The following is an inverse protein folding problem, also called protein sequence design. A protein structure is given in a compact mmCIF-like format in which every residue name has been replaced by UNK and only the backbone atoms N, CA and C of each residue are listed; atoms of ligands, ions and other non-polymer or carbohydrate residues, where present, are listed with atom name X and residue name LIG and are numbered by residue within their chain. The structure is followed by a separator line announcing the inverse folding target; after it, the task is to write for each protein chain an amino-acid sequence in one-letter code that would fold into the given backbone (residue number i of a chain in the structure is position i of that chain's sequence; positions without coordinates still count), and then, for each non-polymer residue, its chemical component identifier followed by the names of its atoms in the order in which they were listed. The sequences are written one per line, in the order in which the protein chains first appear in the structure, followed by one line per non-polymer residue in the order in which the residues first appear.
data_IF_050345729088
#
_entry.id   IF_050345729088
#
_cell.length_a   1.000
_cell.length_b   1.000
_cell.length_c   1.000
_cell.angle_alpha   90.00
_cell.angle_beta   90.00
_cell.angle_gamma   90.00
#
_symmetry.space_group_name_H-M   'P 1'
#
loop_
_entity.id
_entity.type
_entity.pdbx_description
1 polymer ?
#
# COMPACT_ATOMS: atom_id res chain seq x y z
N UNK A 1 6.64 2.21 17.32
CA UNK A 1 6.75 2.06 15.73
C UNK A 1 7.42 0.40 16.02
N UNK A 2 7.06 -0.25 14.77
CA UNK A 2 7.60 -1.46 14.32
C UNK A 2 8.66 -1.57 13.95
N UNK A 3 9.89 -2.14 13.63
CA UNK A 3 11.34 -2.03 13.03
C UNK A 3 11.56 -3.85 12.95
N UNK A 4 11.52 -3.95 12.07
CA UNK A 4 11.84 -5.23 10.86
C UNK A 4 13.42 -5.11 10.62
N UNK A 5 14.49 -5.99 11.16
CA UNK A 5 15.46 -6.42 10.57
C UNK A 5 16.14 -8.13 10.43
N UNK A 6 16.68 -8.13 9.58
CA UNK A 6 17.18 -9.23 9.05
C UNK A 6 17.83 -10.10 10.73
N UNK A 7 17.96 -11.01 11.14
CA UNK A 7 18.70 -11.29 11.91
C UNK A 7 20.22 -11.10 11.88
N UNK A 8 20.43 -10.58 13.03
CA UNK A 8 22.14 -10.08 13.41
C UNK A 8 22.49 -8.91 12.25
N UNK A 9 21.75 -8.26 12.11
CA UNK A 9 22.10 -6.48 11.25
C UNK A 9 20.83 -5.89 11.99
N UNK A 10 21.47 -4.71 12.09
CA UNK A 10 20.52 -3.33 12.81
C UNK A 10 20.02 -2.96 11.41
N UNK A 11 18.99 -2.64 12.18
CA UNK A 11 17.71 -1.63 11.57
C UNK A 11 18.38 -0.57 10.98
N UNK A 12 18.34 -0.16 9.57
CA UNK A 12 18.81 1.49 8.51
C UNK A 12 17.94 2.14 9.22
N UNK A 13 16.67 2.00 9.77
CA UNK A 13 15.39 2.61 10.16
C UNK A 13 15.94 3.59 11.78
N UNK A 14 16.61 2.66 12.47
CA UNK A 14 16.64 2.92 13.81
C UNK A 14 18.19 3.97 13.80
N UNK A 15 18.33 5.21 14.44
CA UNK A 15 18.99 6.04 15.16
C UNK A 15 20.39 4.99 15.55
N UNK A 16 21.13 5.17 14.82
CA UNK A 16 22.40 4.56 15.27
C UNK A 16 22.95 4.65 17.12
N UNK A 17 22.36 5.48 17.84
CA UNK A 17 22.51 5.45 19.50
C UNK A 17 21.44 5.41 19.65
N UNK A 18 20.31 5.02 19.48
CA UNK A 18 19.68 4.60 19.94
C UNK A 18 19.08 3.59 20.73
N UNK A 19 18.80 3.52 22.02
CA UNK A 19 18.53 2.27 23.23
C UNK A 19 17.24 1.94 22.41
N UNK A 20 17.53 0.59 22.04
CA UNK A 20 16.30 -0.15 21.49
C UNK A 20 15.70 -0.73 22.26
N UNK A 21 14.48 -1.19 22.83
CA UNK A 21 13.57 -2.12 23.98
C UNK A 21 12.89 -2.62 23.73
N UNK A 22 12.90 -3.80 23.14
CA UNK A 22 11.80 -4.95 22.70
C UNK A 22 10.68 -4.92 23.82
N UNK A 23 9.39 -4.84 23.33
CA UNK A 23 8.13 -4.29 23.68
C UNK A 23 7.13 -5.57 23.99
N UNK A 24 7.35 -6.29 23.02
CA UNK A 24 6.59 -6.80 22.61
C UNK A 24 7.31 -8.08 21.55
N UNK A 25 6.92 -9.48 22.13
CA UNK A 25 6.95 -10.44 21.38
C UNK A 25 6.30 -10.78 20.46
N UNK A 26 6.55 -11.52 18.85
CA UNK A 26 5.86 -11.26 18.37
C UNK A 26 4.35 -12.43 18.15
N UNK A 27 4.24 -13.22 19.22
CA UNK A 27 3.43 -14.13 19.57
C UNK A 27 2.25 -13.32 20.80
N UNK A 28 2.85 -11.80 21.07
CA UNK A 28 1.79 -11.44 21.83
C UNK A 28 1.15 -10.41 21.31
N UNK A 29 -0.12 -9.53 21.37
CA UNK A 29 -0.60 -9.01 20.64
C UNK A 29 -0.28 -7.45 21.08
N UNK A 30 -0.25 -6.96 19.42
CA UNK A 30 0.75 -5.50 19.94
C UNK A 30 0.17 -4.24 20.19
N UNK A 31 -2.08 -4.50 20.27
CA UNK A 31 -2.57 -3.15 21.04
C UNK A 31 -2.35 -3.54 22.75
N UNK A 32 -2.93 -4.99 22.90
CA UNK A 32 -2.69 -4.90 24.50
C UNK A 32 -1.42 -4.48 24.57
N UNK A 33 -0.28 -5.04 24.00
CA UNK A 33 1.07 -4.49 24.22
C UNK A 33 1.17 -2.39 25.02
N UNK A 34 0.70 -2.05 23.71
CA UNK A 34 0.44 -0.52 23.49
C UNK A 34 -0.50 0.17 24.75
N UNK A 35 -1.71 -1.03 24.76
CA UNK A 35 -2.25 -0.36 25.88
C UNK A 35 -1.38 -0.10 27.53
N UNK A 36 -1.51 -1.24 27.75
CA UNK A 36 -0.12 -1.60 28.77
C UNK A 36 0.69 -0.30 28.73
N UNK A 37 1.33 -0.21 28.49
CA UNK A 37 2.52 0.82 28.10
C UNK A 37 1.96 2.03 28.04
N UNK A 38 1.07 2.50 27.55
CA UNK A 38 0.18 3.77 27.96
C UNK A 38 0.01 4.34 29.21
N UNK A 39 -0.60 3.37 30.29
CA UNK A 39 -1.24 2.66 31.41
C UNK A 39 0.11 3.35 32.09
N UNK A 40 1.14 2.73 31.72
CA UNK A 40 2.31 2.45 32.67
C UNK A 40 3.15 3.78 32.28
N UNK A 41 2.90 4.50 31.49
CA UNK A 41 3.27 5.74 31.06
C UNK A 41 2.69 6.83 31.79
N UNK A 42 1.38 6.47 32.33
CA UNK A 42 -0.08 7.85 32.49
C UNK A 42 -0.21 8.64 31.36
N UNK A 43 -0.09 8.25 30.22
CA UNK A 43 -0.57 8.65 28.88
C UNK A 43 -1.87 9.28 29.22
N UNK A 44 -1.89 10.49 28.61
CA UNK A 44 -3.92 11.02 28.39
C UNK A 44 -4.55 9.75 27.67
N UNK A 45 -6.36 9.74 28.16
CA UNK A 45 -6.57 9.43 27.41
C UNK A 45 -7.27 9.26 26.01
N UNK A 46 -7.07 10.93 25.39
CA UNK A 46 -6.86 11.14 24.34
C UNK A 46 -6.22 11.44 23.45
N UNK A 47 -5.73 10.89 22.23
CA UNK A 47 -4.37 11.47 21.47
C UNK A 47 -4.29 13.10 21.64
N UNK A 48 -2.97 13.44 21.86
CA UNK A 48 -2.83 15.13 21.54
C UNK A 48 -2.99 15.76 19.95
N UNK A 49 -2.82 14.04 18.88
CA UNK A 49 -3.24 14.96 17.47
C UNK A 49 -4.08 13.64 16.76
N UNK A 50 -5.58 13.72 16.26
CA UNK A 50 -6.22 13.23 15.75
C UNK A 50 -6.04 13.10 14.17
N UNK A 51 -6.15 12.17 13.59
CA UNK A 51 -6.17 12.16 11.92
C UNK A 51 -7.50 13.04 11.28
N UNK A 52 -7.05 13.92 11.13
CA UNK A 52 -8.72 14.61 10.11
C UNK A 52 -8.92 13.85 9.26
N UNK A 53 -10.67 13.70 9.03
CA UNK A 53 -11.27 12.87 8.84
C UNK A 53 -11.26 13.35 7.15
N UNK A 54 -11.77 12.13 6.36
CA UNK A 54 -11.40 12.32 4.88
C UNK A 54 -11.91 13.14 4.46
N UNK A 55 -11.09 14.43 3.35
CA UNK A 55 -12.07 15.18 2.80
C UNK A 55 -13.68 14.94 1.98
N UNK A 56 -14.36 15.44 2.57
CA UNK A 56 -15.78 15.49 1.81
C UNK A 56 -16.25 16.18 -0.07
N UNK A 57 -15.33 17.40 -0.04
CA UNK A 57 -15.10 18.19 -1.26
C UNK A 57 -14.17 17.54 -2.08
N UNK A 58 -14.26 17.48 -3.10
CA UNK A 58 -13.19 17.09 -4.06
C UNK A 58 -13.80 17.22 -5.49
N UNK A 59 -12.92 18.18 -6.64
CA UNK A 59 -13.56 18.79 -8.21
C UNK A 59 -13.95 17.68 -8.90
N UNK A 60 -15.37 17.78 -9.05
CA UNK A 60 -16.22 16.64 -10.52
C UNK A 60 -15.45 17.16 -11.57
N UNK A 61 -14.84 15.99 -12.50
CA UNK A 61 -14.09 16.22 -13.31
C UNK A 61 -13.35 15.06 -13.94
N UNK A 62 -11.82 15.51 -14.23
CA UNK A 62 -11.24 14.61 -14.49
C UNK A 62 -10.53 13.52 -13.12
N UNK A 63 -10.30 12.38 -13.31
CA UNK A 63 -10.10 11.54 -12.71
C UNK A 63 -8.62 12.10 -12.02
N UNK A 64 -8.11 12.22 -10.90
CA UNK A 64 -6.76 12.68 -10.56
C UNK A 64 -6.45 11.41 -9.66
N UNK A 65 -5.10 11.81 -8.80
CA UNK A 65 -4.55 10.85 -7.97
C UNK A 65 -5.43 10.94 -6.81
N UNK A 66 -5.46 12.34 -6.42
CA UNK A 66 -5.97 13.15 -4.94
C UNK A 66 -7.42 12.62 -5.13
N UNK A 67 -8.37 12.91 -5.92
CA UNK A 67 -9.69 12.87 -6.32
C UNK A 67 -9.85 11.11 -6.03
N UNK A 68 -9.51 10.04 -6.56
CA UNK A 68 -9.40 8.55 -6.68
C UNK A 68 -9.06 8.03 -5.41
N UNK A 69 -7.76 8.89 -4.42
CA UNK A 69 -7.68 8.21 -3.28
C UNK A 69 -8.87 8.47 -1.97
N UNK A 70 -9.43 10.09 -2.32
CA UNK A 70 -10.63 10.44 -1.70
C UNK A 70 -11.59 9.45 -1.95
N UNK A 71 -11.96 9.08 -3.04
CA UNK A 71 -12.74 8.06 -3.78
C UNK A 71 -13.44 6.81 -2.83
N UNK A 72 -11.81 6.12 -2.94
CA UNK A 72 -11.70 4.90 -2.60
C UNK A 72 -11.70 5.13 -0.99
N UNK A 73 -10.80 5.72 -0.27
CA UNK A 73 -11.26 6.14 1.05
C UNK A 73 -12.92 6.44 1.73
N UNK A 74 -13.51 6.87 1.03
CA UNK A 74 -15.06 7.19 1.36
C UNK A 74 -16.07 6.30 0.92
N UNK A 75 -15.66 5.39 -0.12
CA UNK A 75 -16.49 4.42 -0.87
C UNK A 75 -16.24 2.74 -0.07
N UNK A 76 -14.69 2.87 0.70
CA UNK A 76 -14.48 2.02 1.58
C UNK A 76 -15.31 1.27 2.65
N UNK A 77 -15.71 0.11 2.81
CA UNK A 77 -16.50 -0.54 3.63
C UNK A 77 -15.14 -0.21 5.27
N UNK A 78 -16.35 -0.48 5.91
CA UNK A 78 -15.49 -0.88 7.66
C UNK A 78 -14.99 -2.16 7.14
N UNK A 79 -13.98 -2.51 8.06
CA UNK A 79 -13.28 -4.07 8.23
C UNK A 79 -12.79 -4.00 6.69
N UNK A 80 -12.52 -3.22 5.62
CA UNK A 80 -11.92 -3.81 4.78
C UNK A 80 -10.39 -3.93 4.29
N UNK A 81 -9.83 -4.84 3.14
CA UNK A 81 -8.41 -5.37 3.43
C UNK A 81 -7.98 -4.53 2.20
N UNK A 82 -6.85 -4.07 2.00
CA UNK A 82 -6.47 -2.84 1.20
C UNK A 82 -5.38 -3.81 0.74
N UNK A 83 -5.15 -4.33 0.04
CA UNK A 83 -3.34 -4.99 -0.29
C UNK A 83 -2.82 -3.69 -1.66
N UNK A 84 -1.65 -3.28 -1.11
CA UNK A 84 -1.54 -1.54 -1.78
C UNK A 84 -0.44 -2.27 -2.69
N UNK A 85 -0.17 -2.57 -4.52
CA UNK A 85 1.13 -2.41 -4.98
C UNK A 85 0.80 -1.27 -6.44
N UNK A 86 -0.09 -0.32 -5.75
CA UNK A 86 -0.09 1.29 -6.97
C UNK A 86 1.03 1.84 -7.00
N UNK A 87 2.15 1.70 -6.39
CA UNK A 87 3.67 2.44 -6.55
C UNK A 87 3.54 3.68 -6.68
N UNK A 88 3.40 4.22 -7.73
CA UNK A 88 3.64 5.92 -7.55
C UNK A 88 2.46 6.61 -7.98
N UNK A 89 1.42 5.87 -7.74
CA UNK A 89 -0.14 6.45 -7.88
C UNK A 89 -0.90 6.22 -6.65
N UNK A 90 -0.45 5.14 -5.82
CA UNK A 90 -1.24 5.02 -4.20
C UNK A 90 -1.28 5.82 -2.82
N UNK A 91 -0.12 6.60 -3.68
CA UNK A 91 0.18 7.26 -2.42
C UNK A 91 -1.22 8.43 -1.47
N UNK A 92 -1.77 8.91 -2.44
CA UNK A 92 -3.32 9.38 -2.39
C UNK A 92 -4.06 8.69 -1.50
N UNK A 93 -4.41 7.66 -1.67
CA UNK A 93 -5.49 6.75 -1.34
C UNK A 93 -4.88 6.22 0.17
N UNK A 94 -3.44 6.11 0.28
CA UNK A 94 -2.91 5.76 1.74
C UNK A 94 -3.29 7.04 2.70
N UNK A 95 -2.66 8.03 2.07
CA UNK A 95 -3.13 9.36 2.85
C UNK A 95 -4.46 9.45 3.37
N UNK A 96 -5.48 9.25 2.33
CA UNK A 96 -7.03 9.84 2.59
C UNK A 96 -7.30 8.57 3.88
N UNK A 97 -7.64 7.51 3.15
CA UNK A 97 -7.36 6.23 3.60
C UNK A 97 -7.59 6.14 5.44
N UNK A 98 -6.39 6.64 6.11
CA UNK A 98 -5.67 7.08 7.39
C UNK A 98 -7.10 7.59 8.34
N UNK A 99 -8.20 9.16 7.63
CA UNK A 99 -9.62 9.69 7.85
C UNK A 99 -10.15 8.63 7.65
N UNK A 100 -10.54 7.91 6.60
CA UNK A 100 -11.45 6.52 6.53
C UNK A 100 -11.75 5.66 7.42
N UNK A 101 -12.79 4.55 7.49
CA UNK A 101 -13.62 3.48 8.12
C UNK A 101 -11.97 2.76 8.33
N UNK A 102 -12.38 2.05 10.01
CA UNK A 102 -11.32 1.12 10.12
C UNK A 102 -11.13 -0.12 8.91
N UNK A 103 -10.07 -0.12 8.81
CA UNK A 103 -9.49 -1.57 7.49
C UNK A 103 -7.50 -1.73 7.70
N UNK A 104 -7.59 -2.81 7.12
CA UNK A 104 -6.14 -3.18 7.27
C UNK A 104 -5.78 -3.00 5.98
N UNK A 105 -4.19 -2.31 5.63
CA UNK A 105 -3.59 -2.28 4.85
C UNK A 105 -1.85 -2.75 4.69
N UNK A 106 -2.12 -3.56 3.54
CA UNK A 106 -0.60 -4.20 3.39
C UNK A 106 -0.30 -3.96 2.25
N UNK A 107 1.21 -3.42 2.19
CA UNK A 107 1.77 -2.87 1.84
C UNK A 107 2.70 -3.66 0.76
N UNK A 108 3.00 -3.38 0.28
CA UNK A 108 4.37 -4.46 -0.82
C UNK A 108 5.62 -4.53 0.05
N UNK A 109 6.52 -5.56 0.14
CA UNK A 109 7.33 -5.61 1.40
C UNK A 109 8.34 -5.86 0.36
N UNK A 110 9.26 -4.64 0.55
CA UNK A 110 10.85 -4.76 0.35
C UNK A 110 10.71 -4.13 -1.19
N UNK A 111 9.64 -3.30 -1.52
CA UNK A 111 9.45 -3.29 -3.30
C UNK A 111 9.26 -4.63 -3.78
N UNK A 112 9.01 -5.74 -3.50
CA UNK A 112 8.66 -6.76 -4.43
C UNK A 112 7.79 -6.80 -5.25
N UNK A 113 7.50 -5.98 -6.48
CA UNK A 113 6.30 -6.39 -7.07
C UNK A 113 6.16 -7.38 -7.61
N UNK A 114 4.66 -7.59 -7.81
CA UNK A 114 3.89 -9.02 -8.14
C UNK A 114 3.91 -9.30 -6.91
N UNK A 115 3.69 -8.97 -5.76
CA UNK A 115 2.98 -9.27 -4.59
C UNK A 115 1.56 -8.95 -4.42
N UNK A 116 1.16 -8.01 -4.66
CA UNK A 116 -0.35 -7.61 -4.33
C UNK A 116 -1.46 -7.87 -4.69
N UNK A 117 -1.37 -8.74 -6.22
CA UNK A 117 -2.28 -9.65 -6.50
C UNK A 117 -2.68 -10.74 -5.28
N UNK A 118 -1.72 -11.11 -5.66
CA UNK A 118 -1.80 -12.81 -5.01
C UNK A 118 -1.88 -12.54 -3.15
N UNK A 119 -1.22 -11.64 -2.56
CA UNK A 119 -1.77 -11.19 -1.20
C UNK A 119 -3.09 -10.87 -1.11
N UNK A 120 -3.86 -9.87 -2.18
CA UNK A 120 -5.36 -9.87 -2.32
C UNK A 120 -6.06 -11.33 -2.69
N UNK A 121 -5.65 -11.98 -2.94
CA UNK A 121 -6.08 -13.66 -3.09
C UNK A 121 -6.22 -14.21 -1.52
N UNK A 122 -5.09 -14.08 -0.58
CA UNK A 122 -4.77 -14.85 0.34
C UNK A 122 -5.62 -14.07 1.18
N UNK A 123 -5.86 -12.91 1.37
CA UNK A 123 -6.69 -12.40 2.28
C UNK A 123 -8.02 -12.74 2.36
N UNK A 124 -8.29 -12.66 0.62
CA UNK A 124 -9.71 -12.89 0.52
C UNK A 124 -10.28 -14.78 1.05
N UNK A 125 -9.48 -14.85 0.77
CA UNK A 125 -9.66 -16.51 0.90
C UNK A 125 -9.82 -16.61 2.76
N UNK A 126 -8.25 -16.26 3.46
CA UNK A 126 -8.31 -15.81 4.54
C UNK A 126 -9.62 -15.38 5.57
N UNK A 127 -10.19 -14.02 4.94
CA UNK A 127 -11.40 -13.67 5.84
C UNK A 127 -12.37 -13.35 4.64
N UNK A 128 -13.21 -14.36 4.77
CA UNK A 128 -14.52 -14.64 3.46
C UNK A 128 -15.15 -13.53 3.74
N UNK A 129 -15.20 -12.91 4.99
CA UNK A 129 -15.99 -12.15 5.48
C UNK A 129 -16.16 -10.66 5.29
N UNK A 130 -14.90 -10.54 4.73
CA UNK A 130 -14.32 -8.95 4.73
C UNK A 130 -14.28 -8.45 3.00
N UNK A 131 -14.34 -7.30 2.76
CA UNK A 131 -14.10 -6.92 1.54
C UNK A 131 -12.52 -6.43 0.98
N UNK A 132 -12.62 -7.00 0.09
CA UNK A 132 -10.58 -6.85 -0.26
C UNK A 132 -10.55 -5.91 -1.67
N UNK A 133 -9.76 -4.80 -1.30
CA UNK A 133 -9.95 -3.68 -2.14
C UNK A 133 -8.18 -4.03 -2.96
N UNK A 134 -8.10 -4.47 -4.03
CA UNK A 134 -6.45 -4.49 -4.39
C UNK A 134 -6.64 -3.19 -4.89
N UNK A 135 -5.60 -2.38 -4.93
CA UNK A 135 -4.69 -1.22 -5.31
C UNK A 135 -3.66 -2.26 -6.20
N UNK A 136 -3.31 -1.24 -8.21
CA UNK A 136 -2.74 -2.19 -8.71
C UNK A 136 -2.33 -1.10 -9.85
N UNK A 137 -0.98 -1.12 -9.74
CA UNK A 137 -0.27 -0.56 -11.26
C UNK A 137 -0.46 -1.02 -12.11
N UNK A 138 -0.78 -0.65 -13.40
CA UNK A 138 -0.61 -1.39 -14.89
C UNK A 138 1.06 -1.97 -15.28
N UNK A 139 1.93 -1.94 -14.60
CA UNK A 139 3.03 -2.41 -14.59
C UNK A 139 3.28 -3.56 -14.00
N UNK A 140 3.51 -3.61 -12.43
CA UNK A 140 2.97 -4.21 -11.69
C UNK A 140 1.80 -4.97 -11.79
N UNK A 141 0.72 -4.96 -11.72
CA UNK A 141 0.05 -6.13 -12.33
C UNK A 141 0.46 -7.00 -13.41
N UNK A 142 0.88 -6.50 -14.36
CA UNK A 142 1.95 -7.90 -15.18
C UNK A 142 2.51 -9.25 -14.64
N UNK A 143 3.19 -8.81 -13.38
CA UNK A 143 3.77 -9.77 -13.01
C UNK A 143 3.13 -10.82 -12.35
N UNK A 144 2.07 -10.93 -11.99
CA UNK A 144 0.97 -12.23 -11.44
C UNK A 144 -0.29 -11.97 -12.16
N UNK A 145 -0.28 -11.38 -13.30
CA UNK A 145 -2.00 -11.31 -13.58
C UNK A 145 -2.92 -12.09 -13.16
N UNK A 146 -2.12 -13.40 -13.40
CA UNK A 146 -2.96 -14.65 -13.45
C UNK A 146 -3.73 -14.95 -11.96
N UNK A 147 -3.31 -13.77 -11.27
CA UNK A 147 -3.97 -13.89 -9.74
C UNK A 147 -5.40 -13.42 -10.45
N UNK A 148 -5.87 -12.55 -11.03
CA UNK A 148 -7.59 -12.10 -11.63
C UNK A 148 -7.98 -13.48 -11.79
N UNK A 149 -7.58 -14.22 -12.87
CA UNK A 149 -8.28 -15.70 -13.11
C UNK A 149 -8.48 -16.11 -11.77
N UNK A 150 -7.59 -16.84 -10.92
CA UNK A 150 -7.60 -17.30 -9.52
C UNK A 150 -9.07 -16.40 -8.66
N UNK A 151 -9.01 -15.08 -8.77
CA UNK A 151 -9.43 -14.74 -8.07
C UNK A 151 -11.49 -14.59 -8.82
N UNK A 152 -11.44 -14.60 -9.93
CA UNK A 152 -12.98 -15.03 -10.83
C UNK A 152 -13.02 -16.23 -10.40
N UNK A 153 -12.14 -17.44 -10.30
CA UNK A 153 -12.27 -18.86 -10.12
C UNK A 153 -13.10 -19.19 -9.39
N UNK A 154 -12.85 -18.78 -7.96
CA UNK A 154 -12.72 -18.66 -6.64
C UNK A 154 -14.04 -17.77 -6.09
N UNK A 155 -14.39 -16.84 -7.40
CA UNK A 155 -15.08 -16.36 -6.62
C UNK A 155 -15.06 -15.25 -5.45
N UNK A 156 -14.08 -14.94 -5.39
CA UNK A 156 -13.49 -14.15 -4.21
C UNK A 156 -14.06 -12.18 -4.09
N UNK A 157 -14.35 -11.92 -3.33
CA UNK A 157 -14.73 -10.39 -3.32
C UNK A 157 -13.71 -9.82 -3.17
N UNK A 158 -13.02 -9.48 -4.50
CA UNK A 158 -12.20 -8.50 -4.37
C UNK A 158 -12.68 -7.75 -5.15
N UNK A 159 -12.21 -6.13 -4.94
CA UNK A 159 -12.60 -5.30 -6.01
C UNK A 159 -10.79 -4.53 -6.29
N UNK A 160 -10.57 -5.08 -7.61
CA UNK A 160 -9.19 -4.70 -7.79
C UNK A 160 -8.81 -3.16 -8.95
N UNK A 161 -8.80 -2.65 -8.37
CA UNK A 161 -8.51 -1.48 -9.17
C UNK A 161 -7.00 -0.77 -9.73
N UNK A 162 -7.08 -0.43 -11.37
CA UNK A 162 -5.99 -0.07 -12.04
C UNK A 162 -5.62 0.82 -12.29
N UNK A 163 -4.29 1.28 -11.92
CA UNK A 163 -4.02 2.58 -12.20
C UNK A 163 -2.92 2.70 -13.26
N UNK A 164 -3.16 3.43 -14.19
CA UNK A 164 -2.87 2.88 -15.36
C UNK A 164 -2.35 4.07 -15.81
N UNK A 165 -0.79 4.21 -16.36
CA UNK A 165 -0.02 5.71 -16.98
C UNK A 165 0.49 4.92 -17.82
N UNK A 166 0.62 3.88 -18.80
CA UNK A 166 1.74 2.69 -19.89
C UNK A 166 2.97 3.02 -19.76
N UNK A 167 3.28 2.89 -18.35
CA UNK A 167 4.39 3.06 -18.05
C UNK A 167 5.38 2.53 -16.74
N UNK A 168 6.35 1.83 -16.80
CA UNK A 168 7.02 2.02 -15.28
C UNK A 168 7.80 2.75 -14.59
N UNK A 169 6.73 3.78 -14.55
CA UNK A 169 7.50 5.06 -13.82
C UNK A 169 8.14 5.16 -12.25
N UNK A 170 7.91 4.01 -11.72
CA UNK A 170 8.95 4.01 -10.52
C UNK A 170 10.20 4.29 -11.32
N UNK A 171 10.56 2.88 -12.43
CA UNK A 171 11.98 3.28 -12.91
C UNK A 171 12.50 4.76 -13.47
N UNK A 172 11.49 5.10 -13.89
CA UNK A 172 11.90 6.45 -14.44
C UNK A 172 12.07 7.74 -13.01
N UNK A 173 11.78 7.15 -12.14
CA UNK A 173 12.20 8.30 -10.82
C UNK A 173 13.64 7.87 -10.49
N UNK A 174 13.64 6.15 -10.50
CA UNK A 174 14.80 5.72 -9.79
C UNK A 174 16.18 5.92 -11.14
N UNK A 175 16.16 6.23 -12.43
CA UNK A 175 16.92 6.64 -13.24
C UNK A 175 17.40 8.04 -13.02
N UNK A 176 16.28 8.89 -12.45
CA UNK A 176 16.45 10.29 -11.99
C UNK A 176 17.19 10.29 -11.02
N UNK A 177 17.40 9.60 -9.91
CA UNK A 177 17.47 9.90 -8.79
C UNK A 177 18.96 8.95 -8.90
N UNK A 178 19.15 7.76 -9.80
CA UNK A 178 20.93 7.65 -9.38
C UNK A 178 21.78 8.65 -10.56
N UNK A 179 20.92 9.89 -11.01
CA UNK A 179 21.97 11.10 -12.31
C UNK A 179 21.90 10.52 -13.14
N UNK A 180 21.28 9.94 -14.11
CA UNK A 180 20.65 9.86 -15.54
C UNK A 180 19.81 10.76 -15.99
N UNK A 181 20.52 11.57 -16.20
CA UNK A 181 19.87 12.87 -17.01
C UNK A 181 19.17 12.90 -18.34
N UNK A 182 20.29 12.01 -19.31
CA UNK A 182 19.82 11.82 -20.54
C UNK A 182 19.60 10.22 -20.67
N UNK A 183 18.70 9.70 -20.40
CA UNK A 183 18.27 8.31 -20.89
C UNK A 183 18.58 7.73 -22.02
N UNK A 184 18.94 6.55 -23.07
CA UNK A 184 18.72 7.21 -24.51
C UNK A 184 17.45 6.06 -24.27
N UNK A 185 17.43 5.91 -26.11
CA UNK A 185 15.95 5.79 -26.90
C UNK A 185 15.45 4.27 -25.91
N UNK A 186 16.63 3.46 -25.99
CA UNK A 186 16.37 2.00 -25.72
C UNK A 186 16.48 2.06 -24.39
N UNK A 187 16.76 2.25 -23.14
CA UNK A 187 16.23 2.31 -21.92
C UNK A 187 15.03 2.76 -21.63
N UNK A 188 14.34 4.10 -22.53
CA UNK A 188 13.50 4.51 -22.56
C UNK A 188 12.74 3.54 -22.94
N UNK A 189 12.62 2.81 -23.94
CA UNK A 189 11.40 1.80 -24.73
C UNK A 189 11.61 0.65 -24.07
N UNK A 190 11.90 0.33 -22.83
CA UNK A 190 11.56 -0.75 -21.68
C UNK A 190 11.05 -0.14 -20.85
N UNK A 191 10.64 0.92 -20.59
CA UNK A 191 10.19 1.43 -19.61
C UNK A 191 9.07 1.91 -20.19
N UNK A 192 8.18 1.89 -21.72
CA UNK A 192 7.04 2.09 -21.65
C UNK A 192 6.41 0.94 -21.89
N UNK A 193 5.18 1.40 -21.90
CA UNK A 193 3.63 0.55 -21.46
C UNK A 193 2.87 0.69 -22.60
N UNK A 194 3.41 1.24 -23.83
CA UNK A 194 2.20 1.98 -24.68
C UNK A 194 2.35 1.13 -26.08
N UNK A 195 3.61 0.56 -26.37
CA UNK A 195 2.94 -0.66 -27.51
C UNK A 195 3.41 -2.03 -27.23
N UNK A 196 2.89 -2.89 -27.27
CA UNK A 196 1.14 -2.71 -27.30
C UNK A 196 0.54 -2.41 -25.84
N UNK A 197 -0.47 -1.65 -26.32
CA UNK A 197 -0.89 -0.95 -24.85
C UNK A 197 -1.80 -2.37 -24.30
N UNK A 198 -1.28 -2.14 -23.16
CA UNK A 198 -2.45 -2.90 -22.24
C UNK A 198 -3.70 -2.62 -21.62
N UNK A 199 -4.66 -3.86 -22.50
CA UNK A 199 -5.86 -3.38 -22.23
C UNK A 199 -6.69 -4.15 -20.73
N UNK A 200 -6.54 -3.66 -20.12
CA UNK A 200 -7.03 -4.00 -18.37
C UNK A 200 -8.53 -3.79 -18.48
#
# INVERSE_FOLDING_TARGET
MAFFAYPGKESWISPKNAKLVELAKVSIDPEDALRRLADELDAPSLPANVQDETPTNFECGKLTRESAGIIISKLMPENAIVSDESGTSGGAAFRYSAGGPKHDWLMITGGAIGQGLPVAVGAAVACRDRKVIALQADGSGMYTVQALWTMARENLDILTIIMKNNSYGILNIELSRVGVTHPGPKALSLLDLSNPTLNW
#
